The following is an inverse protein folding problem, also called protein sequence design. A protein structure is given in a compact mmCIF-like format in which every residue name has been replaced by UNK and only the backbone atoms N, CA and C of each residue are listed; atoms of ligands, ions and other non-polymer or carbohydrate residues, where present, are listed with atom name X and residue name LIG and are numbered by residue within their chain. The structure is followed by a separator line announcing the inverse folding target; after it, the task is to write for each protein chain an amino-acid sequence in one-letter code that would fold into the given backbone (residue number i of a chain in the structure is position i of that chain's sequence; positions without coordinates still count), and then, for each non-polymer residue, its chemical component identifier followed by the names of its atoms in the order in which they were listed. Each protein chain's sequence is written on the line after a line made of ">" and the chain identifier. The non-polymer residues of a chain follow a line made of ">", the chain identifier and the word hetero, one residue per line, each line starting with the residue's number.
data_IF_554366615550
#
_entry.id   IF_554366615550
#
_cell.length_a   1.000
_cell.length_b   1.000
_cell.length_c   1.000
_cell.angle_alpha   90.00
_cell.angle_beta   90.00
_cell.angle_gamma   90.00
#
_symmetry.space_group_name_H-M   'P 1'
#
loop_
_entity.id
_entity.type
_entity.pdbx_description
1 polymer ?
#
# COMPACT_ATOMS: atom_id res chain seq x y z
N UNK A 1 15.28 -13.52 -8.65
CA UNK A 1 13.87 -13.31 -8.76
C UNK A 1 12.88 -12.89 -7.88
N UNK A 2 12.88 -13.44 -6.80
CA UNK A 2 12.22 -13.06 -5.84
C UNK A 2 12.14 -11.71 -5.46
N UNK A 3 13.28 -11.12 -5.39
CA UNK A 3 13.72 -9.77 -4.98
C UNK A 3 13.58 -8.42 -5.61
N UNK A 4 12.87 -8.74 -7.28
CA UNK A 4 12.54 -8.33 -8.33
C UNK A 4 11.05 -7.90 -7.99
N UNK A 5 10.50 -9.18 -7.95
CA UNK A 5 8.76 -9.53 -7.18
C UNK A 5 8.32 -8.45 -6.11
N UNK A 6 9.34 -8.53 -5.06
CA UNK A 6 9.19 -7.62 -3.68
C UNK A 6 9.08 -6.11 -4.25
N UNK A 7 10.22 -5.76 -5.63
CA UNK A 7 9.79 -4.43 -5.54
C UNK A 7 8.75 -3.97 -6.57
N UNK A 8 8.41 -4.96 -7.41
CA UNK A 8 6.86 -4.99 -8.29
C UNK A 8 5.87 -4.65 -7.41
N UNK A 9 5.75 -5.31 -6.38
CA UNK A 9 4.94 -5.63 -5.10
C UNK A 9 4.61 -3.90 -4.19
N UNK A 10 5.96 -3.53 -4.09
CA UNK A 10 5.78 -2.67 -3.06
C UNK A 10 5.94 -0.98 -4.16
N UNK A 11 6.05 -1.11 -5.61
CA UNK A 11 5.76 -0.03 -6.41
C UNK A 11 4.05 -0.15 -6.61
N UNK A 12 3.72 -1.30 -7.02
CA UNK A 12 2.07 -1.71 -7.07
C UNK A 12 1.64 -1.15 -5.30
N UNK A 13 2.20 -1.32 -4.47
CA UNK A 13 1.55 -0.68 -2.96
C UNK A 13 1.27 0.65 -2.81
N UNK A 14 1.91 1.50 -3.98
CA UNK A 14 1.76 3.15 -3.92
C UNK A 14 1.14 3.74 -5.29
N UNK A 15 1.37 2.84 -6.29
CA UNK A 15 0.31 3.18 -7.57
C UNK A 15 -1.23 2.59 -7.87
N UNK A 16 -1.35 1.08 -6.87
CA UNK A 16 -2.64 0.68 -7.46
C UNK A 16 -4.16 1.82 -6.63
N UNK A 17 -3.91 1.94 -5.71
CA UNK A 17 -4.39 2.47 -4.68
C UNK A 17 -4.65 4.17 -5.13
N UNK A 18 -3.81 4.73 -6.09
CA UNK A 18 -4.36 6.15 -6.71
C UNK A 18 -4.82 5.50 -7.85
N UNK A 19 -4.54 4.23 -8.79
CA UNK A 19 -5.32 4.05 -9.66
C UNK A 19 -6.73 3.89 -9.57
N UNK A 20 -7.04 2.97 -8.53
CA UNK A 20 -8.31 2.26 -7.86
C UNK A 20 -9.28 3.60 -7.73
N UNK A 21 -8.95 4.62 -6.39
CA UNK A 21 -9.25 5.56 -6.50
C UNK A 21 -9.73 6.71 -7.65
N UNK A 22 -9.13 6.73 -8.17
CA UNK A 22 -9.47 7.17 -9.81
C UNK A 22 -10.44 6.92 -10.36
N UNK A 23 -10.62 5.64 -10.53
CA UNK A 23 -10.95 4.43 -11.44
C UNK A 23 -12.58 4.97 -10.50
N UNK A 24 -12.85 4.66 -9.23
CA UNK A 24 -13.90 4.87 -8.38
C UNK A 24 -14.70 6.45 -8.61
N UNK A 25 -13.68 7.42 -8.00
CA UNK A 25 -14.07 8.68 -8.36
C UNK A 25 -15.05 8.89 -10.02
N UNK A 26 -13.96 8.53 -11.36
CA UNK A 26 -15.10 8.26 -12.43
C UNK A 26 -16.34 7.66 -12.51
N UNK A 27 -16.69 6.17 -12.02
CA UNK A 27 -17.38 5.71 -12.26
C UNK A 27 -18.45 5.99 -11.26
N UNK A 28 -18.34 6.28 -9.49
CA UNK A 28 -19.66 6.23 -8.94
C UNK A 28 -19.40 7.45 -7.54
N UNK A 29 -18.29 8.05 -7.43
CA UNK A 29 -18.00 9.39 -6.90
C UNK A 29 -18.73 10.60 -7.08
N UNK A 30 -19.06 10.67 -8.45
CA UNK A 30 -20.03 11.74 -9.09
C UNK A 30 -20.84 11.60 -9.04
N UNK A 31 -21.39 10.47 -8.84
CA UNK A 31 -22.82 9.99 -8.60
C UNK A 31 -23.44 10.28 -7.56
N UNK A 32 -22.40 9.97 -6.15
CA UNK A 32 -22.33 10.09 -4.90
C UNK A 32 -22.30 11.84 -4.59
N UNK A 33 -21.77 11.57 -4.95
CA UNK A 33 -21.75 13.49 -5.03
C UNK A 33 -22.59 14.53 -4.99
N UNK A 34 -23.35 13.89 -6.37
CA UNK A 34 -24.83 14.73 -6.94
C UNK A 34 -25.66 14.41 -5.67
N UNK A 35 -25.84 13.31 -4.95
CA UNK A 35 -27.16 12.35 -4.15
C UNK A 35 -27.22 13.64 -2.80
N UNK A 36 -26.26 13.29 -2.05
CA UNK A 36 -25.90 14.54 -0.67
C UNK A 36 -24.29 14.33 -0.39
N UNK A 37 -24.27 15.60 0.07
CA UNK A 37 -23.16 15.58 1.16
C UNK A 37 -22.76 14.18 2.00
N UNK A 38 -23.92 13.39 2.70
CA UNK A 38 -23.38 12.36 3.76
C UNK A 38 -23.41 11.19 2.83
N UNK A 39 -24.18 10.90 1.89
CA UNK A 39 -23.59 10.07 0.98
C UNK A 39 -22.65 9.94 0.35
N UNK A 40 -21.87 11.11 -0.15
CA UNK A 40 -20.64 11.04 -1.04
C UNK A 40 -19.65 11.31 0.82
N UNK A 41 -19.55 11.39 1.53
CA UNK A 41 -18.57 11.08 2.57
C UNK A 41 -18.70 9.42 3.49
N UNK A 42 -20.13 8.90 3.40
CA UNK A 42 -20.02 7.45 3.39
C UNK A 42 -19.43 7.05 2.12
N UNK A 43 -19.70 7.29 1.01
CA UNK A 43 -19.10 6.49 -0.03
C UNK A 43 -17.26 6.84 0.01
N UNK A 44 -16.90 7.96 0.01
CA UNK A 44 -15.30 8.43 0.35
C UNK A 44 -14.78 7.40 1.49
N UNK A 45 -15.30 7.68 2.38
CA UNK A 45 -14.86 6.80 3.83
C UNK A 45 -14.82 5.01 3.30
N UNK A 46 -15.52 4.71 2.72
CA UNK A 46 -15.97 3.55 2.52
C UNK A 46 -14.46 2.96 1.33
N UNK A 47 -14.78 3.40 0.14
CA UNK A 47 -13.52 3.44 -0.71
C UNK A 47 -12.07 4.06 -0.23
N UNK A 48 -11.46 4.70 0.75
CA UNK A 48 -10.34 4.77 1.44
C UNK A 48 -10.28 4.06 2.36
N UNK A 49 -10.83 3.53 2.89
CA UNK A 49 -10.86 2.25 3.84
C UNK A 49 -10.44 0.93 3.22
N UNK A 50 -10.95 0.67 1.91
CA UNK A 50 -10.69 -0.55 0.92
C UNK A 50 -9.49 -0.46 0.37
N UNK A 51 -9.05 1.13 0.01
CA UNK A 51 -7.61 1.01 -0.65
C UNK A 51 -6.58 0.97 -0.12
N UNK A 52 -6.79 1.80 0.94
CA UNK A 52 -5.71 1.53 2.46
C UNK A 52 -5.65 0.03 2.88
N UNK A 53 -6.15 -0.53 2.70
CA UNK A 53 -6.75 -2.12 3.18
C UNK A 53 -5.75 -2.88 2.21
N UNK A 54 -6.32 -3.03 0.58
CA UNK A 54 -5.67 -3.48 0.14
C UNK A 54 -3.80 -3.03 -0.33
N UNK A 55 -3.43 -1.38 -0.11
CA UNK A 55 -2.24 -1.29 -0.54
C UNK A 55 -1.28 -1.77 0.95
N UNK A 56 -1.91 -2.14 1.97
CA UNK A 56 -1.13 -2.46 3.26
C UNK A 56 -1.04 -3.54 3.22
N UNK A 57 -1.69 -4.72 2.29
CA UNK A 57 -1.70 -5.65 2.36
C UNK A 57 -0.59 -6.18 1.22
N UNK A 58 -0.60 -5.18 0.05
CA UNK A 58 0.34 -5.73 -0.39
C UNK A 58 1.58 -5.06 -0.42
N UNK A 59 1.89 -3.94 0.44
CA UNK A 59 3.42 -3.70 1.38
C UNK A 59 3.53 -4.51 2.01
N UNK A 60 2.84 -5.54 2.60
CA UNK A 60 3.02 -6.38 3.63
C UNK A 60 3.36 -7.64 2.78
N UNK A 61 3.07 -7.89 1.38
CA UNK A 61 3.70 -8.63 0.68
C UNK A 61 4.90 -8.72 0.01
N UNK A 62 5.27 -7.17 -0.22
CA UNK A 62 6.39 -6.97 -1.12
C UNK A 62 7.72 -6.98 0.36
N UNK A 63 7.40 -6.95 1.38
CA UNK A 63 8.23 -6.78 2.46
C UNK A 63 8.55 -8.06 3.19
N UNK A 64 7.54 -9.28 3.18
CA UNK A 64 7.61 -10.68 3.18
C UNK A 64 8.70 -11.04 1.89
N UNK A 65 8.18 -10.80 0.61
CA UNK A 65 8.97 -11.22 -0.31
C UNK A 65 10.38 -10.70 -0.18
N UNK A 66 10.93 -9.82 0.30
CA UNK A 66 11.70 -9.05 0.44
C UNK A 66 12.49 -9.28 1.46
N UNK A 67 12.12 -9.80 2.50
CA UNK A 67 12.96 -10.62 3.82
C UNK A 67 12.88 -12.01 3.23
N UNK A 68 12.16 -12.68 2.49
CA UNK A 68 12.67 -14.17 1.80
C UNK A 68 13.70 -14.13 0.92
N UNK A 69 13.61 -13.06 -0.08
CA UNK A 69 14.57 -12.75 -1.12
C UNK A 69 16.61 -12.44 -0.07
N UNK A 70 16.14 -11.91 1.05
CA UNK A 70 17.08 -11.61 2.26
C UNK A 70 17.99 -12.91 2.97
N UNK A 71 17.17 -13.95 2.98
CA UNK A 71 17.23 -14.98 4.05
C UNK A 71 17.79 -16.02 3.43
N UNK A 72 17.32 -16.15 1.62
CA UNK A 72 17.96 -16.84 0.67
C UNK A 72 18.95 -16.39 0.19
N UNK A 73 19.95 -15.20 0.67
CA UNK A 73 21.32 -14.81 0.04
C UNK A 73 22.01 -15.87 0.18
N UNK A 74 23.18 -16.22 -0.85
CA UNK A 74 23.95 -17.12 -0.46
C UNK A 74 25.04 -16.47 0.38
N UNK A 75 26.05 -17.15 1.37
CA UNK A 75 27.29 -17.21 1.79
C UNK A 75 28.44 -16.32 1.25
N UNK A 76 28.25 -16.30 0.08
CA UNK A 76 29.69 -16.13 -1.13
C UNK A 76 29.26 -14.39 -1.91
N UNK A 77 27.90 -13.67 -1.47
CA UNK A 77 27.61 -12.14 -1.58
C UNK A 77 27.99 -11.53 -0.69
N UNK A 78 29.23 -10.61 -0.98
CA UNK A 78 29.49 -9.54 -0.12
C UNK A 78 28.14 -8.81 0.30
N UNK A 79 27.71 -9.19 1.69
CA UNK A 79 26.43 -8.86 2.20
C UNK A 79 26.66 -7.33 2.87
N UNK A 80 25.61 -6.29 1.93
CA UNK A 80 25.83 -5.22 2.58
C UNK A 80 24.22 -5.01 3.34
N UNK A 81 24.76 -5.01 4.84
CA UNK A 81 23.67 -5.34 5.51
C UNK A 81 22.71 -3.83 5.65
N UNK A 82 23.38 -2.66 5.53
CA UNK A 82 22.49 -1.36 5.34
C UNK A 82 21.85 -1.21 4.46
N UNK A 83 22.10 -2.09 3.32
CA UNK A 83 21.23 -1.48 2.25
C UNK A 83 20.28 -2.31 2.08
N UNK A 84 20.34 -3.35 2.90
CA UNK A 84 19.43 -4.54 2.81
C UNK A 84 18.06 -3.71 3.42
N UNK A 85 18.65 -3.45 4.44
CA UNK A 85 17.53 -3.02 5.51
C UNK A 85 17.37 -1.92 5.47
N UNK A 86 17.82 -0.81 4.95
CA UNK A 86 17.42 0.09 3.76
C UNK A 86 16.04 -0.23 2.69
N UNK A 87 16.46 -1.15 2.19
CA UNK A 87 15.53 -1.64 1.08
C UNK A 87 13.97 -2.06 1.99
N UNK A 88 14.02 -2.92 2.69
CA UNK A 88 12.91 -3.23 2.98
C UNK A 88 12.25 -2.55 4.03
N UNK A 89 12.72 -1.10 4.31
CA UNK A 89 12.64 -0.24 5.23
C UNK A 89 11.57 0.67 3.89
N UNK A 90 12.25 1.17 3.13
CA UNK A 90 11.55 1.17 1.63
C UNK A 90 10.40 0.76 1.36
N UNK A 91 10.22 -0.86 1.34
CA UNK A 91 9.07 -1.45 0.99
C UNK A 91 7.86 -1.22 2.50
N UNK A 92 8.11 -0.66 3.28
CA UNK A 92 7.34 -0.78 4.52
C UNK A 92 6.80 0.30 4.79
N UNK A 93 7.20 1.40 3.96
CA UNK A 93 7.06 2.90 3.73
C UNK A 93 5.11 2.47 3.35
N UNK A 94 4.85 2.25 2.45
CA UNK A 94 3.54 2.70 2.14
C UNK A 94 2.59 2.04 3.20
N UNK A 95 2.89 0.35 3.99
CA UNK A 95 2.29 -0.20 5.31
C UNK A 95 2.28 1.43 6.30
N UNK A 96 3.33 1.52 6.60
CA UNK A 96 3.09 2.54 7.51
C UNK A 96 2.35 3.74 7.55
N UNK A 97 2.23 4.13 6.19
CA UNK A 97 1.70 5.05 5.90
C UNK A 97 -0.13 4.92 6.37
N UNK A 98 -0.31 3.74 5.18
CA UNK A 98 -1.69 3.06 5.21
C UNK A 98 -2.34 2.95 6.64
N UNK A 99 -1.07 2.68 7.36
CA UNK A 99 -2.02 2.46 9.26
C UNK A 99 -2.50 4.02 9.69
N UNK A 100 -1.58 4.63 9.50
CA UNK A 100 -1.17 5.73 10.05
C UNK A 100 -2.33 6.78 9.63
N UNK A 101 -3.09 6.32 8.40
CA UNK A 101 -4.11 7.35 7.83
C UNK A 101 -5.54 6.31 7.86
N UNK A 102 -5.58 4.74 8.12
CA UNK A 102 -6.09 4.33 8.80
C UNK A 102 -6.70 4.45 10.29
N UNK A 103 -5.74 4.65 11.10
CA UNK A 103 -5.71 5.03 12.49
C UNK A 103 -6.11 6.20 12.54
N UNK A 104 -5.99 7.40 11.43
CA UNK A 104 -6.63 8.71 11.57
C UNK A 104 -8.52 8.35 10.78
N UNK A 105 -8.63 7.68 10.08
CA UNK A 105 -10.04 7.48 9.58
C UNK A 105 -10.54 6.67 10.52
N UNK A 106 -10.36 6.09 11.18
CA UNK A 106 -11.13 5.71 12.23
C UNK A 106 -11.55 6.18 13.78
N UNK A 107 -10.72 6.99 14.21
CA UNK A 107 -10.57 8.08 15.10
C UNK A 107 -11.48 9.59 14.68
N UNK A 108 -11.34 9.90 13.29
CA UNK A 108 -11.88 11.39 12.97
C UNK A 108 -13.01 11.17 12.05
N UNK A 109 -12.95 9.58 11.02
CA UNK A 109 -13.58 9.45 10.44
C UNK A 109 -15.15 9.21 10.21
#
# INVERSE_FOLDING_TARGET
>A
MIRRISWIAGAGAWLLPLVLLLWQWLTEGQNQAALSPEAYNAWKMSVLFADFSFAGALSLFAVLLGAMALAKTQENEILHPGKRMLELLILALPMMLCLFIMGILLVHG
#
